data_IF_745207588466
#
_entry.id   IF_745207588466
#
_cell.length_a   1.000
_cell.length_b   1.000
_cell.length_c   1.000
_cell.angle_alpha   90.00
_cell.angle_beta   90.00
_cell.angle_gamma   90.00
#
_symmetry.space_group_name_H-M   'P 1'
#
loop_
_entity.id
_entity.type
_entity.pdbx_description
1 polymer ?
#
# COMPACT_ATOMS: atom_id res chain seq x y z
N UNK A 1 16.32 21.26 17.78
CA UNK A 1 16.59 20.46 16.50
C UNK A 1 15.95 20.32 15.81
N UNK A 2 16.60 21.01 14.60
CA UNK A 2 15.63 20.86 13.03
C UNK A 2 15.09 19.27 13.20
N UNK A 3 15.19 18.51 13.77
CA UNK A 3 14.48 17.08 14.08
C UNK A 3 12.87 17.40 14.60
N UNK A 4 12.93 18.19 15.56
CA UNK A 4 11.59 17.97 15.68
C UNK A 4 10.48 19.11 15.08
N UNK A 5 11.23 19.68 14.48
CA UNK A 5 10.27 20.65 13.48
C UNK A 5 9.92 19.72 12.90
N UNK A 6 10.66 19.06 11.41
CA UNK A 6 10.44 18.60 10.91
C UNK A 6 9.59 17.60 10.68
N UNK A 7 9.51 16.92 12.35
CA UNK A 7 8.12 15.81 12.65
C UNK A 7 7.11 16.70 12.63
N UNK A 8 6.93 18.04 13.47
CA UNK A 8 5.78 18.84 13.48
C UNK A 8 4.78 18.80 12.24
N UNK A 9 6.19 19.30 12.00
CA UNK A 9 5.41 20.23 10.16
C UNK A 9 5.18 19.52 8.77
N UNK A 10 6.24 18.56 8.65
CA UNK A 10 6.41 17.15 7.93
C UNK A 10 6.89 17.52 6.58
N UNK A 11 7.06 19.01 6.30
CA UNK A 11 7.54 19.53 5.19
C UNK A 11 8.37 20.72 5.52
N UNK A 12 9.78 20.56 5.14
CA UNK A 12 10.53 21.94 5.17
C UNK A 12 10.85 22.25 3.42
N UNK A 13 11.89 23.33 3.71
CA UNK A 13 11.90 24.37 2.59
C UNK A 13 12.94 23.73 1.74
N UNK A 14 13.00 24.05 -0.01
CA UNK A 14 14.85 23.95 0.14
C UNK A 14 15.64 24.90 0.16
N UNK A 15 15.11 26.12 0.59
CA UNK A 15 16.14 27.10 1.39
C UNK A 15 16.62 26.47 2.92
N UNK A 16 15.71 25.75 3.84
CA UNK A 16 15.68 25.80 5.31
C UNK A 16 16.30 24.34 5.30
N UNK A 17 16.78 23.74 4.25
CA UNK A 17 17.45 22.39 4.06
C UNK A 17 18.66 22.57 4.10
N UNK A 18 19.07 23.29 3.33
CA UNK A 18 20.30 24.07 2.51
C UNK A 18 21.01 24.89 3.66
N UNK A 19 20.43 25.72 4.82
CA UNK A 19 20.69 26.27 6.48
C UNK A 19 21.01 24.92 7.06
N UNK A 20 19.95 23.88 7.50
CA UNK A 20 20.48 22.96 8.41
C UNK A 20 21.51 22.62 7.68
N UNK A 21 21.79 22.11 6.60
CA UNK A 21 23.28 20.84 6.05
C UNK A 21 24.29 22.16 6.19
N UNK A 22 24.41 23.43 6.16
CA UNK A 22 25.17 24.54 6.50
C UNK A 22 25.61 24.95 8.14
N UNK A 23 24.79 24.08 8.63
CA UNK A 23 25.15 23.97 10.59
C UNK A 23 25.52 22.48 10.50
N UNK A 24 25.48 21.31 9.68
CA UNK A 24 25.99 20.46 9.99
C UNK A 24 24.90 19.45 10.51
N UNK A 25 23.20 19.94 10.59
CA UNK A 25 21.96 19.20 11.32
C UNK A 25 21.45 18.31 10.54
N UNK A 26 21.97 18.37 9.33
CA UNK A 26 21.36 17.35 7.86
C UNK A 26 22.77 16.98 7.45
N UNK A 27 22.38 15.63 6.96
CA UNK A 27 23.22 15.10 5.68
C UNK A 27 22.74 14.55 4.81
N UNK A 28 23.00 14.06 3.37
CA UNK A 28 22.74 13.47 2.49
C UNK A 28 21.84 14.41 1.53
N UNK A 29 22.11 15.68 1.14
CA UNK A 29 21.42 16.74 0.25
C UNK A 29 22.71 16.77 -0.86
N UNK A 30 23.97 16.37 -0.62
CA UNK A 30 24.83 16.39 -1.86
C UNK A 30 24.47 15.67 -3.15
N UNK A 31 23.63 14.55 -2.73
CA UNK A 31 23.11 13.45 -3.50
C UNK A 31 22.17 13.94 -4.62
N UNK A 32 21.71 14.96 -4.12
CA UNK A 32 20.37 15.86 -4.71
C UNK A 32 20.81 16.90 -5.24
N UNK A 33 21.72 17.70 -5.08
CA UNK A 33 22.38 18.94 -5.27
C UNK A 33 23.10 18.84 -6.69
N UNK A 34 23.05 19.38 -7.44
CA UNK A 34 23.16 19.75 -8.70
C UNK A 34 24.01 21.39 -8.73
N UNK A 35 24.59 21.52 -9.65
CA UNK A 35 24.65 23.23 -10.12
C UNK A 35 24.07 24.26 -10.32
N UNK A 36 23.08 23.71 -10.38
CA UNK A 36 21.45 24.54 -11.06
C UNK A 36 20.67 24.59 -9.89
N UNK A 37 20.64 23.23 -8.62
CA UNK A 37 19.77 23.31 -8.08
C UNK A 37 19.62 22.15 -7.63
N UNK A 38 18.73 21.72 -6.24
CA UNK A 38 17.78 20.41 -6.24
C UNK A 38 17.24 19.43 -6.83
N UNK A 39 17.14 18.16 -7.32
CA UNK A 39 16.70 17.83 -7.93
C UNK A 39 15.05 17.12 -7.34
N UNK A 40 13.91 17.08 -8.10
CA UNK A 40 13.15 15.77 -7.32
C UNK A 40 13.23 14.41 -7.11
N UNK A 41 13.10 13.99 -6.43
CA UNK A 41 13.71 12.39 -5.86
C UNK A 41 13.58 12.24 -4.36
N UNK A 42 14.18 10.97 -3.91
CA UNK A 42 14.05 10.19 -2.29
C UNK A 42 15.72 10.67 -1.82
N UNK A 43 15.38 10.79 -0.71
CA UNK A 43 16.94 10.84 -0.24
C UNK A 43 16.44 10.09 1.28
N UNK A 44 17.61 9.38 1.80
CA UNK A 44 17.84 9.34 3.16
C UNK A 44 18.51 10.14 3.86
N UNK A 45 17.22 11.13 4.25
CA UNK A 45 18.44 11.92 6.21
C UNK A 45 18.93 11.20 6.70
N UNK A 46 19.92 11.60 7.32
CA UNK A 46 20.37 11.30 8.56
C UNK A 46 20.68 12.47 9.46
N UNK A 47 19.52 12.38 10.48
CA UNK A 47 19.11 13.10 11.46
C UNK A 47 20.16 13.15 12.61
N UNK A 48 21.09 13.74 13.08
CA UNK A 48 22.19 14.00 13.90
C UNK A 48 21.71 14.20 15.78
N UNK A 49 22.03 13.87 16.37
CA UNK A 49 21.79 14.45 17.82
C UNK A 49 22.62 15.55 18.36
N UNK A 50 22.10 16.22 19.29
CA UNK A 50 22.55 17.46 19.57
C UNK A 50 24.03 16.88 20.81
N UNK A 51 24.44 17.70 20.64
CA UNK A 51 26.46 16.69 20.90
C UNK A 51 26.60 16.28 22.11
N UNK A 52 25.44 16.24 23.02
CA UNK A 52 25.80 15.79 24.71
C UNK A 52 24.75 14.40 24.45
N UNK A 53 24.25 13.43 23.65
CA UNK A 53 24.07 11.97 23.98
C UNK A 53 24.30 11.12 23.12
N UNK A 54 25.19 10.13 23.65
CA UNK A 54 25.54 9.31 22.31
C UNK A 54 24.25 8.45 21.57
N UNK A 55 23.17 8.47 21.35
CA UNK A 55 22.30 8.13 20.90
C UNK A 55 22.25 7.83 19.15
N UNK A 56 21.59 6.80 18.38
CA UNK A 56 22.13 6.30 17.22
C UNK A 56 21.69 7.73 16.70
N UNK A 57 21.78 8.01 14.90
CA UNK A 57 21.48 9.09 14.07
C UNK A 57 20.15 8.53 13.90
N UNK A 58 19.45 9.07 13.42
CA UNK A 58 17.72 8.87 12.73
C UNK A 58 18.21 8.67 11.25
N UNK A 59 17.87 7.76 10.86
CA UNK A 59 17.49 7.63 9.15
C UNK A 59 16.15 8.16 8.97
N UNK A 60 15.73 8.65 8.21
CA UNK A 60 14.49 9.05 7.72
C UNK A 60 13.82 9.09 5.96
N UNK A 61 13.32 8.35 5.58
CA UNK A 61 13.12 8.47 4.23
C UNK A 61 12.10 10.35 3.91
N UNK A 62 12.55 10.93 3.15
CA UNK A 62 12.15 11.72 2.52
C UNK A 62 11.65 12.41 1.14
N UNK A 63 11.02 12.47 0.14
CA UNK A 63 10.83 12.84 -0.75
C UNK A 63 10.97 14.49 -0.96
N UNK A 64 11.38 14.30 -2.02
CA UNK A 64 11.58 15.94 -2.42
C UNK A 64 11.15 16.36 -3.85
N UNK A 65 9.85 17.87 -3.76
CA UNK A 65 9.46 18.17 -4.35
C UNK A 65 10.33 19.06 -5.21
N UNK A 66 9.73 20.03 -6.48
CA UNK A 66 10.18 21.70 -6.59
C UNK A 66 10.12 22.35 -5.89
N UNK A 67 9.55 22.27 -5.19
CA UNK A 67 9.34 23.62 -3.69
C UNK A 67 9.87 22.85 -2.44
N UNK A 68 10.00 21.75 -1.89
CA UNK A 68 9.91 20.92 -0.45
C UNK A 68 10.17 19.82 0.04
N UNK A 69 10.74 19.47 1.07
CA UNK A 69 11.42 18.03 1.28
C UNK A 69 9.95 17.83 2.15
N UNK A 70 9.12 16.33 1.86
CA UNK A 70 8.45 16.46 2.99
C UNK A 70 8.87 14.68 2.88
N UNK A 71 8.10 14.07 4.51
CA UNK A 71 8.54 13.04 5.06
C UNK A 71 7.75 12.12 4.57
N UNK A 72 8.23 10.99 3.88
CA UNK A 72 7.22 10.14 4.06
C UNK A 72 7.46 8.58 4.85
N UNK A 73 7.20 9.56 5.90
CA UNK A 73 6.47 8.73 7.19
C UNK A 73 4.80 8.37 7.65
N UNK A 74 3.87 7.82 7.66
CA UNK A 74 3.05 7.46 8.11
C UNK A 74 3.03 8.32 9.81
N UNK A 75 1.52 8.66 10.00
CA UNK A 75 1.45 9.46 11.32
C UNK A 75 1.43 8.52 12.53
N UNK A 76 1.45 7.31 12.64
CA UNK A 76 1.91 6.11 13.52
C UNK A 76 3.43 6.33 13.63
N UNK A 77 4.35 6.17 12.74
CA UNK A 77 5.64 5.88 12.44
C UNK A 77 6.04 7.52 13.22
N UNK A 78 5.66 8.30 12.65
CA UNK A 78 5.62 10.03 12.97
C UNK A 78 5.83 10.40 14.69
N UNK A 79 4.10 9.48 15.30
CA UNK A 79 3.91 9.44 16.33
C UNK A 79 5.57 8.94 17.36
N UNK A 80 5.39 8.06 17.04
CA UNK A 80 5.96 6.82 17.63
C UNK A 80 7.83 7.34 17.85
N UNK A 81 8.29 7.95 16.37
CA UNK A 81 9.53 8.69 16.82
C UNK A 81 9.62 9.95 17.50
N UNK A 82 8.16 10.63 17.86
CA UNK A 82 8.06 11.72 18.64
C UNK A 82 8.17 11.46 20.09
N UNK A 83 7.47 10.42 19.99
CA UNK A 83 7.70 10.05 21.77
C UNK A 83 9.03 9.24 21.76
N UNK A 84 10.11 8.92 21.40
CA UNK A 84 11.13 8.00 21.25
C UNK A 84 11.93 9.41 21.69
N UNK A 85 11.96 10.89 20.82
CA UNK A 85 12.62 11.94 20.99
C UNK A 85 12.40 12.85 21.89
N UNK A 86 10.90 12.75 22.66
CA UNK A 86 10.86 13.68 23.79
C UNK A 86 11.08 12.78 24.79
N UNK A 87 11.32 11.35 25.13
CA UNK A 87 11.19 10.76 25.67
C UNK A 87 10.07 10.13 26.32
N UNK A 88 10.25 9.39 27.14
CA UNK A 88 8.62 9.33 28.57
C UNK A 88 9.16 10.37 29.21
N UNK A 89 7.93 10.96 29.09
CA UNK A 89 7.14 12.14 30.40
C UNK A 89 7.38 11.95 32.08
N UNK A 90 8.44 13.08 32.51
CA UNK A 90 8.67 12.56 34.09
C UNK A 90 7.24 12.05 34.71
N UNK A 91 7.89 11.51 36.07
CA UNK A 91 6.84 11.24 36.83
C UNK A 91 6.01 12.22 37.04
N UNK A 92 6.72 13.65 37.06
CA UNK A 92 6.06 14.83 37.88
C UNK A 92 5.45 15.33 36.90
N UNK A 93 5.69 15.16 35.38
CA UNK A 93 4.70 15.69 34.44
C UNK A 93 3.07 14.85 34.32
N UNK A 94 3.36 13.56 34.81
CA UNK A 94 2.54 12.39 34.42
C UNK A 94 1.79 13.03 36.08
N UNK A 95 1.96 13.41 36.85
CA UNK A 95 1.14 13.58 38.33
C UNK A 95 0.91 14.63 37.80
N UNK A 96 1.11 15.88 37.20
CA UNK A 96 1.01 17.42 37.33
C UNK A 96 -0.52 17.22 35.74
N UNK A 97 -0.54 16.44 34.45
CA UNK A 97 -1.54 16.22 34.04
C UNK A 97 -2.90 15.60 34.50
N UNK A 98 -2.30 14.45 35.39
CA UNK A 98 -3.70 13.93 36.03
C UNK A 98 -4.54 15.09 37.14
N UNK A 99 -3.80 15.78 37.38
CA UNK A 99 -4.62 17.04 38.16
C UNK A 99 -5.36 18.06 37.41
N UNK A 100 -5.35 18.12 36.13
CA UNK A 100 -5.46 19.21 35.58
C UNK A 100 -6.89 18.75 34.96
N UNK A 101 -7.25 17.36 34.52
CA UNK A 101 -8.34 16.79 33.94
C UNK A 101 -9.83 16.62 35.06
N UNK A 102 -9.80 17.62 35.83
CA UNK A 102 -10.99 17.71 36.80
C UNK A 102 -12.02 19.06 36.66
N UNK A 103 -12.26 19.60 35.53
CA UNK A 103 -13.37 20.56 35.43
C UNK A 103 -13.67 21.17 33.87
N UNK A 104 -14.38 20.26 33.23
CA UNK A 104 -15.73 20.55 32.36
C UNK A 104 -16.12 20.01 32.05
N UNK A 105 -17.50 20.67 32.12
CA UNK A 105 -19.16 20.05 31.89
C UNK A 105 -19.84 19.31 31.17
N UNK A 106 -20.73 18.53 31.05
CA UNK A 106 -21.24 17.73 29.70
C UNK A 106 -22.18 18.62 29.01
N UNK A 107 -21.49 19.12 27.71
CA UNK A 107 -22.51 19.66 27.01
C UNK A 107 -23.02 18.09 25.82
N UNK A 108 -23.82 18.46 25.88
CA UNK A 108 -24.72 17.64 24.29
C UNK A 108 -24.83 18.42 22.99
N UNK A 109 -24.64 17.70 21.63
CA UNK A 109 -25.03 18.29 20.88
C UNK A 109 -24.52 17.49 20.21
N UNK A 110 -25.66 17.68 18.65
CA UNK A 110 -26.35 16.63 17.77
C UNK A 110 -25.40 16.37 16.32
N UNK A 111 -25.77 15.64 15.42
CA UNK A 111 -25.03 15.13 14.28
C UNK A 111 -25.37 16.01 13.66
N UNK A 112 -24.36 15.91 12.77
CA UNK A 112 -24.52 16.81 11.29
C UNK A 112 -23.65 16.12 10.30
N UNK A 113 -23.72 16.21 9.20
CA UNK A 113 -23.42 15.66 8.09
C UNK A 113 -22.41 16.57 7.30
N UNK A 114 -20.82 16.47 7.02
CA UNK A 114 -20.38 17.13 5.85
C UNK A 114 -19.09 16.25 5.31
N UNK A 115 -18.66 16.71 4.09
CA UNK A 115 -17.75 15.97 3.05
C UNK A 115 -16.29 17.31 3.38
N UNK A 116 -15.34 16.46 3.66
CA UNK A 116 -14.17 17.07 3.62
C UNK A 116 -12.92 15.83 2.87
N UNK A 117 -12.48 16.27 1.35
CA UNK A 117 -11.46 17.53 1.16
C UNK A 117 -10.00 17.00 0.57
N UNK A 118 -10.27 16.36 -1.00
CA UNK A 118 -8.53 17.05 -1.57
C UNK A 118 -7.59 16.42 -1.14
N UNK A 119 -6.39 16.51 -2.56
CA UNK A 119 -4.63 16.58 -1.98
C UNK A 119 -4.01 15.02 -1.86
N UNK A 120 -3.10 14.72 -2.17
CA UNK A 120 -2.39 15.03 -4.10
C UNK A 120 -1.70 13.61 -4.82
N UNK A 121 -1.51 13.49 -5.33
CA UNK A 121 -0.26 12.77 -6.11
C UNK A 121 1.07 12.31 -5.88
N UNK A 122 1.87 11.66 -6.04
CA UNK A 122 2.57 10.93 -7.18
C UNK A 122 3.44 9.72 -7.11
N UNK A 123 4.04 8.83 -8.22
CA UNK A 123 3.49 8.43 -9.05
C UNK A 123 5.23 7.82 -9.68
N UNK A 124 4.98 6.76 -11.01
CA UNK A 124 5.95 6.12 -11.60
C UNK A 124 7.02 4.79 -11.45
N UNK A 125 7.75 4.35 -11.72
CA UNK A 125 7.44 3.12 -13.25
C UNK A 125 8.90 2.16 -13.01
N UNK A 126 8.86 1.35 -13.89
CA UNK A 126 8.57 0.99 -15.18
C UNK A 126 8.28 -1.03 -14.91
N UNK A 127 8.95 -2.14 -15.98
CA UNK A 127 8.63 -3.00 -16.22
C UNK A 127 10.07 -4.22 -17.26
N UNK A 128 10.27 -5.52 -16.72
CA UNK A 128 9.91 -6.17 -18.10
C UNK A 128 8.86 -7.30 -18.16
N UNK A 129 8.26 -7.77 -18.94
CA UNK A 129 7.83 -9.11 -19.29
C UNK A 129 8.08 -10.25 -18.55
N UNK A 130 6.51 -10.34 -17.65
CA UNK A 130 5.95 -12.04 -17.12
C UNK A 130 5.20 -11.76 -16.99
N UNK A 131 4.47 -12.85 -17.87
CA UNK A 131 2.85 -13.01 -18.24
C UNK A 131 2.50 -14.63 -17.29
N UNK A 132 1.87 -14.44 -16.60
CA UNK A 132 0.94 -15.43 -15.75
C UNK A 132 -0.20 -15.54 -16.24
N UNK A 133 -0.30 -16.28 -17.41
CA UNK A 133 -1.55 -17.32 -17.68
C UNK A 133 -1.57 -18.06 -16.46
N UNK A 134 -2.86 -18.48 -15.90
CA UNK A 134 -3.12 -19.37 -14.51
C UNK A 134 -3.45 -20.57 -15.61
N UNK A 135 -2.24 -21.18 -15.78
CA UNK A 135 -2.14 -22.92 -15.90
C UNK A 135 -2.76 -23.85 -15.12
N UNK A 136 -3.68 -24.18 -15.03
CA UNK A 136 -4.59 -25.04 -14.23
C UNK A 136 -3.56 -26.73 -13.83
N UNK A 137 -2.19 -27.11 -14.54
CA UNK A 137 -1.18 -27.90 -14.33
C UNK A 137 -0.47 -27.64 -13.06
N UNK A 138 -0.03 -26.09 -12.70
CA UNK A 138 0.62 -26.01 -12.06
C UNK A 138 0.55 -26.17 -10.11
N UNK A 139 -0.62 -26.61 -9.85
CA UNK A 139 -1.52 -26.95 -9.22
C UNK A 139 -0.64 -28.77 -8.75
N UNK A 140 0.69 -29.18 -9.12
CA UNK A 140 1.09 -30.63 -8.79
C UNK A 140 0.18 -30.87 -7.68
N UNK A 141 -0.13 -32.45 -7.98
CA UNK A 141 -0.88 -33.38 -7.47
C UNK A 141 -0.11 -34.22 -6.16
N UNK A 142 -1.38 -34.22 -5.09
CA UNK A 142 -1.20 -34.29 -4.05
C UNK A 142 -0.02 -34.04 -2.66
N UNK A 143 1.28 -33.49 -3.21
CA UNK A 143 2.42 -33.45 -2.73
C UNK A 143 1.92 -32.14 -1.58
N UNK A 144 1.80 -32.51 -0.26
CA UNK A 144 1.49 -32.15 0.63
C UNK A 144 3.04 -30.99 1.08
N UNK A 145 2.60 -29.56 0.70
CA UNK A 145 3.81 -28.40 0.64
C UNK A 145 4.33 -28.59 2.33
N UNK A 146 5.94 -29.27 2.37
CA UNK A 146 6.41 -29.56 3.55
C UNK A 146 6.68 -27.99 3.94
N UNK A 147 6.00 -27.13 4.91
CA UNK A 147 6.40 -25.81 5.43
C UNK A 147 7.73 -26.26 5.76
N UNK A 148 9.39 -25.95 5.40
CA UNK A 148 10.77 -25.67 6.53
C UNK A 148 10.08 -24.62 7.53
N UNK A 149 10.22 -25.35 8.49
CA UNK A 149 10.41 -24.53 9.71
C UNK A 149 11.92 -24.00 9.62
N UNK A 150 12.07 -23.09 8.98
CA UNK A 150 13.11 -22.02 9.12
C UNK A 150 13.60 -21.82 10.43
N UNK A 151 14.79 -21.84 10.99
CA UNK A 151 15.39 -21.49 11.85
C UNK A 151 15.08 -20.29 12.61
N UNK A 152 14.59 -19.62 11.87
CA UNK A 152 14.08 -17.69 12.51
C UNK A 152 12.13 -18.15 13.02
N UNK A 153 11.95 -19.44 13.13
CA UNK A 153 10.30 -19.62 13.26
C UNK A 153 9.44 -18.52 12.58
N UNK A 154 10.09 -18.39 11.52
CA UNK A 154 8.83 -17.45 10.67
C UNK A 154 8.27 -18.55 9.61
N UNK A 155 6.96 -18.46 9.40
CA UNK A 155 6.43 -19.11 8.29
C UNK A 155 6.85 -18.75 6.46
N UNK A 156 7.69 -18.50 6.43
CA UNK A 156 8.77 -18.19 4.85
C UNK A 156 7.50 -19.59 3.65
N UNK A 157 7.61 -18.70 2.70
CA UNK A 157 7.00 -19.56 1.75
C UNK A 157 8.53 -20.41 0.92
N UNK A 158 8.36 -21.86 0.04
CA UNK A 158 9.46 -22.41 0.00
C UNK A 158 9.73 -22.06 -1.33
N UNK A 159 8.72 -21.31 -1.75
CA UNK A 159 9.31 -21.21 -3.43
C UNK A 159 9.45 -19.65 -3.91
N UNK A 160 9.33 -18.78 -3.44
CA UNK A 160 9.85 -17.23 -3.24
C UNK A 160 10.11 -16.59 -1.87
N UNK A 161 10.60 -17.37 -0.75
CA UNK A 161 11.08 -17.04 0.35
C UNK A 161 10.55 -15.91 1.36
N UNK A 162 9.22 -15.26 0.70
CA UNK A 162 8.96 -14.16 1.79
C UNK A 162 7.58 -14.54 2.62
N UNK A 163 7.20 -14.13 3.96
CA UNK A 163 6.18 -14.24 4.95
C UNK A 163 5.29 -14.31 4.58
N UNK A 164 4.46 -14.90 3.92
CA UNK A 164 3.04 -15.04 3.50
C UNK A 164 1.81 -15.22 4.40
N UNK A 165 0.87 -14.48 4.89
CA UNK A 165 -0.66 -14.92 5.77
C UNK A 165 -1.06 -15.75 5.16
N UNK A 166 -1.59 -16.78 6.07
CA UNK A 166 -2.67 -17.39 5.72
C UNK A 166 -3.61 -17.53 4.73
N UNK A 167 -3.42 -17.33 3.59
CA UNK A 167 -4.36 -17.05 3.04
C UNK A 167 -5.66 -18.74 2.60
N UNK A 168 -6.70 -18.42 3.06
CA UNK A 168 -7.74 -19.56 2.36
C UNK A 168 -7.82 -20.23 1.30
N UNK A 169 -6.45 -20.92 0.59
CA UNK A 169 -6.49 -21.71 -0.71
C UNK A 169 -8.14 -22.27 -1.00
N UNK A 170 -8.37 -21.70 -2.13
CA UNK A 170 -9.98 -22.85 -2.35
C UNK A 170 -9.87 -23.77 -2.37
N UNK A 171 -10.89 -24.83 -1.77
CA UNK A 171 -10.82 -26.59 -1.15
C UNK A 171 -10.61 -26.96 -3.07
N UNK A 172 -10.42 -28.14 -3.04
CA UNK A 172 -10.50 -28.58 -4.28
C UNK A 172 -11.77 -28.51 -4.84
N UNK A 173 -12.66 -28.82 -4.48
CA UNK A 173 -14.40 -29.07 -4.98
C UNK A 173 -14.65 -27.38 -5.23
N UNK A 174 -14.33 -26.44 -4.80
CA UNK A 174 -14.55 -24.91 -5.26
C UNK A 174 -13.05 -24.79 -6.75
N UNK A 175 -12.03 -25.10 -6.32
CA UNK A 175 -11.23 -24.88 -7.58
C UNK A 175 -12.04 -25.80 -9.09
N UNK A 176 -12.57 -27.10 -8.78
CA UNK A 176 -13.11 -27.91 -9.32
C UNK A 176 -14.32 -27.26 -10.29
N UNK A 177 -15.10 -26.86 -9.53
CA UNK A 177 -16.46 -25.84 -9.92
C UNK A 177 -15.86 -24.57 -10.84
N UNK A 178 -14.89 -23.80 -10.03
CA UNK A 178 -14.07 -22.48 -10.94
C UNK A 178 -13.40 -23.63 -12.32
N UNK A 179 -12.65 -24.68 -12.12
CA UNK A 179 -12.35 -24.81 -13.63
C UNK A 179 -13.83 -25.52 -14.77
N UNK A 180 -14.52 -25.92 -13.86
CA UNK A 180 -16.10 -26.08 -15.14
C UNK A 180 -16.56 -24.98 -15.20
N UNK A 181 -16.99 -24.24 -15.02
CA UNK A 181 -17.64 -22.75 -14.81
C UNK A 181 -17.45 -21.90 -16.24
N UNK A 182 -18.46 -22.08 -17.20
CA UNK A 182 -18.32 -20.81 -18.45
C UNK A 182 -17.99 -19.82 -17.53
N UNK A 183 -17.38 -18.68 -18.99
CA UNK A 183 -16.96 -17.45 -19.07
C UNK A 183 -17.78 -16.57 -18.36
N UNK A 184 -19.17 -16.54 -18.28
CA UNK A 184 -20.57 -15.94 -17.79
C UNK A 184 -20.80 -16.11 -17.06
N UNK A 185 -20.64 -17.53 -16.06
CA UNK A 185 -21.22 -17.81 -14.64
C UNK A 185 -19.67 -17.07 -13.91
N UNK A 186 -18.72 -17.31 -14.62
CA UNK A 186 -17.28 -16.60 -13.75
C UNK A 186 -17.77 -15.09 -13.79
N UNK A 187 -18.13 -14.58 -15.01
CA UNK A 187 -18.17 -13.14 -14.77
C UNK A 187 -19.15 -12.87 -14.21
N UNK A 188 -20.64 -13.53 -13.51
CA UNK A 188 -21.48 -12.95 -12.89
C UNK A 188 -21.63 -12.90 -11.36
N UNK A 189 -19.99 -14.55 -11.34
CA UNK A 189 -19.58 -14.77 -9.95
C UNK A 189 -18.54 -13.66 -9.17
N UNK A 190 -17.62 -13.04 -10.47
CA UNK A 190 -16.38 -12.00 -9.92
C UNK A 190 -17.26 -10.64 -10.40
N UNK A 191 -17.73 -10.54 -11.01
CA UNK A 191 -18.65 -8.71 -11.26
C UNK A 191 -18.46 -8.29 -10.23
N UNK A 192 -19.50 -8.33 -9.12
CA UNK A 192 -19.74 -7.84 -7.70
C UNK A 192 -18.61 -7.27 -7.16
N UNK A 193 -17.64 -8.15 -7.07
CA UNK A 193 -16.10 -7.72 -6.17
C UNK A 193 -15.29 -6.99 -7.13
N UNK A 194 -15.21 -7.46 -7.93
CA UNK A 194 -14.54 -6.14 -9.23
C UNK A 194 -15.10 -5.16 -8.81
N UNK A 195 -16.34 -4.42 -8.55
CA UNK A 195 -17.08 -3.57 -8.65
C UNK A 195 -16.66 -2.70 -7.06
N UNK A 196 -16.42 -4.14 -6.02
CA UNK A 196 -16.12 -3.73 -4.42
C UNK A 196 -14.79 -3.12 -4.44
N UNK A 197 -14.17 -3.57 -5.50
CA UNK A 197 -12.60 -3.43 -5.32
C UNK A 197 -12.40 -2.51 -5.79
N UNK A 198 -12.76 -2.01 -7.13
CA UNK A 198 -12.83 -0.64 -7.70
C UNK A 198 -12.77 0.70 -6.45
N UNK A 199 -14.25 0.80 -5.91
CA UNK A 199 -14.28 1.54 -5.05
C UNK A 199 -13.72 1.68 -3.48
N UNK A 200 -13.12 0.25 -3.12
CA UNK A 200 -12.11 0.19 -2.02
C UNK A 200 -10.81 1.09 -2.64
N UNK A 201 -10.12 0.72 -3.24
CA UNK A 201 -9.15 1.01 -3.87
C UNK A 201 -9.10 2.10 -4.99
N UNK A 202 -10.50 3.33 -4.92
CA UNK A 202 -10.61 4.79 -5.09
C UNK A 202 -10.14 4.22 -7.05
N UNK A 203 -10.18 3.56 -7.79
CA UNK A 203 -10.25 3.19 -8.97
C UNK A 203 -11.30 3.70 -9.58
N UNK A 204 -12.51 3.84 -9.17
CA UNK A 204 -13.60 3.82 -10.18
C UNK A 204 -13.62 4.72 -11.14
N UNK A 205 -12.90 6.42 -11.09
CA UNK A 205 -12.84 6.83 -11.40
C UNK A 205 -12.05 6.86 -13.57
N UNK A 206 -10.92 5.60 -13.27
CA UNK A 206 -10.25 5.18 -14.06
C UNK A 206 -10.66 4.16 -15.13
N UNK A 207 -11.79 3.34 -14.63
CA UNK A 207 -11.79 1.85 -14.63
C UNK A 207 -13.49 2.08 -14.96
N UNK A 208 -14.18 2.71 -14.89
CA UNK A 208 -15.61 3.20 -15.19
C UNK A 208 -15.90 2.61 -16.91
N UNK A 209 -15.05 3.00 -17.41
CA UNK A 209 -15.15 1.87 -18.59
C UNK A 209 -15.03 0.58 -19.10
N UNK A 210 -13.85 0.44 -18.36
CA UNK A 210 -13.78 -1.15 -17.95
C UNK A 210 -14.84 -1.70 -17.72
N UNK A 211 -15.72 -1.24 -16.34
CA UNK A 211 -16.64 -1.67 -15.54
C UNK A 211 -18.01 -2.02 -16.63
N UNK A 212 -18.39 -0.71 -17.29
CA UNK A 212 -19.52 -1.20 -18.51
C UNK A 212 -19.04 -2.06 -19.48
N UNK A 213 -17.87 -2.07 -19.99
CA UNK A 213 -17.52 -3.21 -20.88
C UNK A 213 -17.68 -4.78 -20.01
N UNK A 214 -17.25 -5.09 -18.98
CA UNK A 214 -17.35 -6.08 -18.33
C UNK A 214 -19.30 -6.20 -18.08
N UNK A 215 -19.85 -5.21 -17.70
CA UNK A 215 -21.53 -5.54 -17.86
C UNK A 215 -22.04 -6.02 -19.26
N UNK A 216 -21.80 -5.15 -20.14
CA UNK A 216 -22.10 -5.49 -21.51
C UNK A 216 -21.90 -6.79 -21.98
N UNK A 217 -20.84 -7.17 -21.45
CA UNK A 217 -20.64 -8.64 -22.10
C UNK A 217 -20.81 -9.75 -21.13
N UNK A 218 -21.77 -9.19 -19.94
CA UNK A 218 -23.02 -10.17 -19.15
C UNK A 218 -24.22 -10.31 -19.63
N UNK A 219 -24.50 -11.23 -20.62
CA UNK A 219 -25.65 -11.54 -20.92
C UNK A 219 -27.25 -11.59 -19.70
N UNK A 220 -28.32 -11.79 -20.26
CA UNK A 220 -29.53 -11.75 -19.39
C UNK A 220 -29.55 -13.07 -18.86
N UNK A 221 -29.27 -13.80 -19.53
CA UNK A 221 -29.14 -15.29 -19.55
C UNK A 221 -29.13 -15.80 -18.14
N UNK A 222 -29.86 -16.61 -17.40
CA UNK A 222 -29.84 -16.83 -15.77
C UNK A 222 -28.64 -17.32 -15.93
N UNK A 223 -27.31 -16.87 -15.87
CA UNK A 223 -26.17 -17.75 -15.84
C UNK A 223 -25.86 -18.11 -13.95
N UNK A 224 -25.40 -19.06 -13.72
CA UNK A 224 -25.08 -19.87 -12.22
C UNK A 224 -23.99 -18.77 -11.14
N UNK A 225 -24.10 -18.46 -10.30
CA UNK A 225 -23.18 -17.98 -9.28
C UNK A 225 -22.40 -18.43 -8.53
N UNK A 226 -21.46 -18.95 -8.75
CA UNK A 226 -20.77 -19.92 -8.37
C UNK A 226 -20.12 -19.90 -6.98
N UNK A 227 -21.06 -20.80 -5.69
CA UNK A 227 -21.01 -20.88 -4.34
C UNK A 227 -19.25 -20.44 -3.92
N UNK A 228 -18.84 -19.73 -3.85
CA UNK A 228 -17.40 -19.13 -3.48
C UNK A 228 -17.18 -19.67 -1.92
N UNK A 229 -18.42 -19.73 -0.82
CA UNK A 229 -18.22 -20.04 0.16
C UNK A 229 -17.03 -19.83 1.05
N UNK A 230 -16.20 -20.18 1.52
CA UNK A 230 -15.18 -19.56 2.86
C UNK A 230 -13.75 -18.80 1.61
N UNK A 231 -13.76 -18.78 0.43
CA UNK A 231 -12.88 -18.11 -0.60
C UNK A 231 -13.17 -16.68 -0.62
N UNK A 232 -12.38 -15.57 -0.40
CA UNK A 232 -12.59 -14.28 0.04
C UNK A 232 -11.44 -13.26 -1.39
N UNK A 233 -12.52 -13.31 -2.78
CA UNK A 233 -12.07 -12.57 -3.58
C UNK A 233 -11.17 -11.45 -3.22
N UNK A 234 -12.03 -10.64 -2.79
CA UNK A 234 -11.36 -9.27 -2.13
C UNK A 234 -9.69 -9.13 -1.70
N UNK A 235 -8.75 -10.21 -1.70
CA UNK A 235 -7.54 -10.40 -1.25
C UNK A 235 -6.82 -10.12 -2.39
N UNK A 236 -7.49 -10.77 -3.52
CA UNK A 236 -6.35 -10.32 -4.82
C UNK A 236 -6.50 -8.69 -5.80
N UNK A 237 -5.50 -8.47 -6.42
CA UNK A 237 -5.86 -7.27 -6.66
C UNK A 237 -6.75 -6.96 -7.75
N UNK A 238 -7.33 -5.69 -7.87
CA UNK A 238 -8.05 -5.45 -9.10
C UNK A 238 -7.93 -6.11 -10.34
N UNK A 239 -6.83 -5.90 -10.84
CA UNK A 239 -6.57 -6.64 -12.64
C UNK A 239 -7.01 -7.94 -12.74
N UNK A 240 -6.30 -8.87 -11.24
CA UNK A 240 -6.33 -10.41 -11.06
C UNK A 240 -7.82 -10.74 -10.72
N UNK A 241 -8.90 -9.71 -10.33
CA UNK A 241 -10.11 -9.85 -10.00
C UNK A 241 -10.44 -10.34 -11.85
N UNK A 242 -10.29 -9.16 -12.48
CA UNK A 242 -10.79 -8.83 -13.82
C UNK A 242 -10.29 -10.14 -14.41
N UNK A 243 -9.31 -10.59 -14.63
CA UNK A 243 -8.18 -11.55 -15.48
C UNK A 243 -9.19 -12.90 -14.93
N UNK A 244 -9.74 -12.84 -14.02
CA UNK A 244 -10.13 -14.22 -13.42
C UNK A 244 -11.59 -14.39 -13.34
N UNK A 245 -11.90 -13.50 -13.99
CA UNK A 245 -13.73 -13.16 -14.47
C UNK A 245 -13.87 -14.20 -15.58
N UNK A 246 -12.88 -13.81 -16.77
CA UNK A 246 -13.04 -15.03 -17.84
C UNK A 246 -11.72 -15.73 -18.34
N UNK A 247 -12.26 -16.71 -18.71
CA UNK A 247 -10.86 -17.36 -19.29
C UNK A 247 -10.02 -16.69 -20.56
N UNK A 248 -10.81 -15.88 -21.22
CA UNK A 248 -10.57 -15.53 -22.33
C UNK A 248 -11.09 -14.51 -22.67
N UNK A 249 -10.91 -13.04 -21.87
CA UNK A 249 -11.64 -11.82 -22.14
C UNK A 249 -11.30 -11.43 -23.59
N UNK A 250 -12.08 -10.88 -23.56
CA UNK A 250 -12.12 -10.00 -25.10
C UNK A 250 -11.36 -9.42 -25.10
N UNK A 251 -11.18 -9.05 -26.83
CA UNK A 251 -10.22 -7.83 -27.04
C UNK A 251 -10.11 -6.46 -26.93
N UNK A 252 -11.29 -6.12 -26.88
CA UNK A 252 -11.89 -4.60 -26.40
C UNK A 252 -11.87 -4.74 -24.83
N UNK A 253 -12.04 -5.61 -23.61
CA UNK A 253 -12.02 -5.65 -22.41
C UNK A 253 -10.68 -5.84 -22.12
N UNK A 254 -9.85 -6.63 -22.94
CA UNK A 254 -7.96 -6.85 -22.80
C UNK A 254 -7.22 -5.60 -23.05
N UNK A 255 -7.86 -4.85 -24.58
CA UNK A 255 -7.18 -3.42 -24.41
C UNK A 255 -7.29 -2.28 -23.68
N UNK A 256 -8.67 -2.35 -22.92
CA UNK A 256 -8.62 -1.73 -21.88
C UNK A 256 -7.95 -1.90 -20.37
N UNK A 257 -8.06 -2.76 -20.08
CA UNK A 257 -7.64 -3.90 -18.96
C UNK A 257 -5.97 -3.38 -19.33
N UNK A 258 -5.40 -3.52 -20.22
CA UNK A 258 -3.84 -3.01 -20.71
C UNK A 258 -4.05 -1.66 -20.54
N UNK A 259 -4.53 -0.33 -21.02
CA UNK A 259 -4.82 0.92 -20.96
C UNK A 259 -4.59 0.99 -19.44
N UNK A 260 -5.52 0.68 -18.75
CA UNK A 260 -5.82 0.79 -17.13
C UNK A 260 -4.24 0.21 -16.35
N UNK A 261 -3.63 -0.93 -17.08
CA UNK A 261 -2.19 -1.58 -16.72
C UNK A 261 -1.12 -0.41 -16.90
N UNK A 262 -1.59 0.30 -17.99
CA UNK A 262 -0.03 1.63 -18.35
C UNK A 262 -0.42 2.97 -17.62
N UNK A 263 -1.23 2.60 -16.83
CA UNK A 263 -1.68 4.53 -16.56
C UNK A 263 -1.48 4.50 -14.73
N UNK A 264 -1.58 3.02 -14.31
CA UNK A 264 -1.36 2.53 -13.15
C UNK A 264 0.06 3.15 -12.98
N UNK A 265 0.34 3.38 -12.00
CA UNK A 265 2.04 3.42 -11.28
C UNK A 265 2.52 2.05 -10.95
N UNK A 266 3.50 0.93 -11.14
CA UNK A 266 3.85 0.21 -11.00
C UNK A 266 3.86 -0.21 -9.78
N UNK A 267 3.94 -1.45 -9.12
CA UNK A 267 3.58 -1.58 -7.94
C UNK A 267 4.97 -1.24 -7.00
N UNK A 268 5.29 -0.59 -6.19
CA UNK A 268 6.39 0.23 -5.30
C UNK A 268 7.15 -1.04 -4.45
N UNK A 269 8.13 -1.19 -4.56
CA UNK A 269 9.04 -2.36 -3.77
C UNK A 269 9.18 -1.72 -2.91
N UNK A 270 8.18 -2.06 -1.45
CA UNK A 270 8.60 -1.23 -0.30
C UNK A 270 9.80 -2.25 0.72
N UNK A 271 10.84 -2.48 0.26
CA UNK A 271 12.08 -2.77 0.80
C UNK A 271 11.46 -3.11 2.63
N UNK A 272 11.32 -3.90 3.48
CA UNK A 272 10.83 -3.78 4.61
C UNK A 272 9.18 -4.15 4.66
N UNK A 273 8.43 -4.17 3.89
CA UNK A 273 7.05 -4.33 4.05
C UNK A 273 7.01 -5.19 4.23
N UNK A 274 6.35 -5.90 5.17
CA UNK A 274 5.80 -6.66 5.51
C UNK A 274 4.04 -7.55 5.00
N UNK A 275 4.01 -6.71 3.10
CA UNK A 275 3.09 -7.00 2.38
C UNK A 275 2.83 -8.57 1.63
N UNK A 276 2.07 -8.98 0.92
CA UNK A 276 2.35 -10.18 0.04
C UNK A 276 3.19 -9.93 -1.15
N UNK A 277 4.24 -10.34 -1.30
CA UNK A 277 4.99 -10.02 -2.24
C UNK A 277 4.93 -10.78 -3.71
N UNK A 278 4.26 -9.75 -4.74
CA UNK A 278 3.76 -9.79 -6.12
C UNK A 278 4.96 -9.62 -6.92
N UNK A 279 5.37 -10.86 -6.81
CA UNK A 279 6.66 -11.24 -8.44
C UNK A 279 5.45 -11.49 -9.30
N UNK A 280 5.89 -11.09 -10.90
CA UNK A 280 5.26 -11.54 -11.94
C UNK A 280 5.57 -13.22 -12.65
#
# INVERSE_FOLDING_TARGET
>A
SLLRRLLAERELTATEAREAESRGELQGLEALSDAAGLKPGFVALTLLPEEKEPKPPYAVAASLSESALELALTQTELASLAEDLNGQPSVQEILSTATAAKDQPDVEAEDDEAEAHTYPFHSLRCLPNGGMLFDATSFGDGTRSTVGMGATGRMECAYCHFPHSKMSKPDGRLRQRLNDASDQELLATFLPFIFKKAAMEGLMPRVNHLLELLKAEKYETQSGVVALGKFRPMRMSFMHLVESSMRQLPPHIRAESNRIKSELPPPAVTHGGSGPSLML
#
